data_IF_747970504275
#
_entry.id   IF_747970504275
#
_cell.length_a   1.000
_cell.length_b   1.000
_cell.length_c   1.000
_cell.angle_alpha   90.00
_cell.angle_beta   90.00
_cell.angle_gamma   90.00
#
_symmetry.space_group_name_H-M   'P 1'
#
loop_
_entity.id
_entity.type
_entity.pdbx_description
1 polymer ?
#
# COMPACT_ATOMS: atom_id res chain seq x y z
N UNK A 1 83.70 24.82 4.92
CA UNK A 1 82.14 24.87 4.97
C UNK A 1 81.29 23.98 3.70
N UNK A 2 81.50 23.06 3.86
CA UNK A 2 80.16 21.68 3.57
C UNK A 2 78.91 22.82 2.15
N UNK A 3 78.35 22.35 1.53
CA UNK A 3 78.24 20.82 0.91
C UNK A 3 77.60 20.21 -0.20
N UNK A 4 78.61 18.67 -0.49
CA UNK A 4 77.30 18.05 -1.63
C UNK A 4 76.26 18.08 -1.36
N UNK A 5 75.41 17.70 -2.33
CA UNK A 5 73.93 17.25 -2.05
C UNK A 5 73.31 17.62 -3.75
N UNK A 6 73.51 16.68 -4.71
CA UNK A 6 72.54 15.51 -5.11
C UNK A 6 71.02 15.68 -4.98
N UNK A 7 70.03 15.48 -5.93
CA UNK A 7 68.64 15.07 -5.56
C UNK A 7 68.12 15.90 -7.15
N UNK A 8 67.99 15.33 -8.10
CA UNK A 8 66.64 14.58 -8.88
C UNK A 8 65.12 15.42 -8.66
N UNK A 9 65.04 15.51 -10.50
CA UNK A 9 63.85 16.10 -10.55
C UNK A 9 62.62 15.29 -9.93
N UNK A 10 61.46 16.09 -9.52
CA UNK A 10 60.14 15.85 -9.20
C UNK A 10 59.56 16.80 -10.54
N UNK A 11 58.97 16.15 -10.96
CA UNK A 11 57.81 17.37 -11.76
C UNK A 11 56.52 16.99 -10.88
N UNK A 12 56.39 18.52 -10.67
CA UNK A 12 55.15 18.82 -9.84
C UNK A 12 53.95 18.86 -10.87
N UNK A 13 53.41 17.77 -11.24
CA UNK A 13 52.02 17.81 -12.24
C UNK A 13 51.16 18.75 -10.81
N UNK A 14 50.74 19.35 -11.53
CA UNK A 14 49.18 20.31 -11.04
C UNK A 14 48.56 19.25 -11.28
N UNK A 15 47.83 18.33 -9.96
CA UNK A 15 47.16 17.32 -9.84
C UNK A 15 45.62 18.30 -9.61
N UNK A 16 45.09 18.57 -10.71
CA UNK A 16 43.80 18.80 -10.52
C UNK A 16 43.07 18.10 -9.80
N UNK A 17 42.69 18.90 -8.15
CA UNK A 17 41.84 18.16 -7.58
C UNK A 17 40.50 17.83 -7.71
N UNK A 18 39.92 17.14 -8.87
CA UNK A 18 38.76 16.65 -9.02
C UNK A 18 38.03 17.05 -7.60
N UNK A 19 36.85 17.31 -7.69
CA UNK A 19 35.76 17.44 -6.47
C UNK A 19 35.22 15.58 -7.03
N UNK A 20 35.09 15.56 -5.61
CA UNK A 20 34.42 14.07 -6.05
C UNK A 20 33.38 14.35 -6.43
N UNK A 21 32.70 13.46 -7.61
CA UNK A 21 31.03 13.66 -7.86
C UNK A 21 30.06 13.76 -6.31
N UNK A 22 29.09 14.68 -6.33
CA UNK A 22 28.31 14.53 -5.70
C UNK A 22 28.16 12.87 -5.32
N UNK A 23 27.74 12.44 -4.13
CA UNK A 23 27.06 11.06 -3.82
C UNK A 23 26.00 10.97 -4.74
N UNK A 24 25.76 10.46 -5.91
CA UNK A 24 24.44 10.57 -6.61
C UNK A 24 23.86 9.65 -5.69
N UNK A 25 23.18 10.37 -5.19
CA UNK A 25 21.34 10.49 -4.26
C UNK A 25 20.57 9.93 -5.64
N UNK A 26 20.43 8.33 -5.51
CA UNK A 26 19.87 7.88 -6.69
C UNK A 26 18.21 8.87 -7.07
N UNK A 27 18.61 10.39 -7.95
CA UNK A 27 17.94 10.46 -8.30
C UNK A 27 17.39 10.24 -9.87
N UNK A 28 17.02 8.30 -9.84
CA UNK A 28 16.66 8.05 -10.83
C UNK A 28 15.61 6.69 -10.28
N UNK A 29 14.99 7.24 -9.51
CA UNK A 29 13.33 6.36 -9.38
C UNK A 29 12.55 7.47 -10.33
N UNK A 30 13.21 7.14 -11.41
CA UNK A 30 12.00 7.46 -12.79
C UNK A 30 11.03 6.72 -12.67
N UNK A 31 9.79 7.27 -12.57
CA UNK A 31 8.34 7.03 -12.27
C UNK A 31 8.03 6.33 -13.61
N UNK A 32 8.04 5.13 -13.59
CA UNK A 32 7.63 3.97 -14.41
C UNK A 32 7.92 2.89 -13.26
N UNK A 33 6.53 2.77 -12.86
CA UNK A 33 5.69 1.57 -13.26
C UNK A 33 4.44 2.48 -12.34
N UNK A 34 3.36 3.46 -12.55
CA UNK A 34 1.97 3.38 -12.13
C UNK A 34 1.78 2.02 -12.32
N UNK A 35 1.72 0.93 -11.50
CA UNK A 35 1.42 -0.23 -11.17
C UNK A 35 0.05 -0.38 -11.04
N UNK A 36 -1.19 0.58 -11.59
CA UNK A 36 -2.20 0.73 -11.72
C UNK A 36 -2.94 -0.04 -12.94
N UNK A 37 -3.01 -1.34 -12.46
CA UNK A 37 -3.83 -2.06 -12.87
C UNK A 37 -5.03 -2.31 -12.77
N UNK A 38 -5.68 -1.12 -14.22
CA UNK A 38 -6.51 -0.88 -14.42
C UNK A 38 -8.00 -1.64 -14.42
N UNK A 39 -8.42 -1.85 -13.58
CA UNK A 39 -9.77 -2.65 -13.32
C UNK A 39 -10.94 -2.24 -14.09
N UNK A 40 -11.50 -2.95 -15.36
CA UNK A 40 -12.43 -2.92 -16.33
C UNK A 40 -13.75 -3.05 -15.25
N UNK A 41 -14.57 -2.45 -15.45
CA UNK A 41 -16.11 -2.38 -14.88
C UNK A 41 -16.57 -3.15 -15.42
N UNK A 42 -16.75 -4.57 -15.35
CA UNK A 42 -17.73 -5.36 -15.79
C UNK A 42 -19.05 -5.42 -15.10
N UNK A 43 -19.97 -5.85 -15.87
CA UNK A 43 -21.58 -5.95 -15.20
C UNK A 43 -21.52 -7.43 -14.17
N UNK A 44 -21.77 -7.09 -13.09
CA UNK A 44 -21.76 -8.38 -12.26
C UNK A 44 -22.62 -9.35 -12.36
N UNK A 45 -22.34 -10.78 -12.64
CA UNK A 45 -23.71 -11.78 -12.89
C UNK A 45 -23.94 -12.21 -11.73
N UNK A 46 -24.79 -13.62 -11.29
CA UNK A 46 -25.67 -13.85 -9.95
C UNK A 46 -24.75 -14.62 -9.14
N UNK A 47 -23.56 -15.15 -9.94
CA UNK A 47 -22.53 -16.48 -9.68
C UNK A 47 -20.53 -15.21 -9.32
N UNK A 48 -21.06 -13.80 -9.63
CA UNK A 48 -19.94 -13.10 -8.92
C UNK A 48 -19.27 -12.88 -7.82
N UNK A 49 -18.48 -13.15 -7.23
CA UNK A 49 -18.06 -12.71 -5.75
C UNK A 49 -17.75 -11.44 -5.58
N UNK A 50 -18.21 -10.60 -4.48
CA UNK A 50 -17.84 -9.26 -4.18
C UNK A 50 -16.56 -9.20 -3.01
N UNK A 51 -16.20 -7.95 -3.28
CA UNK A 51 -15.35 -7.81 -1.67
C UNK A 51 -16.25 -7.69 -0.47
N UNK A 52 -15.07 -8.42 0.57
CA UNK A 52 -15.69 -8.12 2.00
C UNK A 52 -15.34 -6.89 2.16
N UNK A 53 -15.86 -6.42 3.48
CA UNK A 53 -15.08 -5.49 4.31
C UNK A 53 -14.72 -5.73 5.80
N UNK A 54 -13.60 -5.57 6.42
CA UNK A 54 -12.99 -5.27 7.26
C UNK A 54 -13.90 -4.65 8.56
N UNK A 55 -14.47 -5.04 9.72
CA UNK A 55 -15.09 -4.43 10.75
C UNK A 55 -14.39 -4.97 11.87
N UNK A 56 -14.84 -3.83 13.02
CA UNK A 56 -14.44 -4.05 14.60
C UNK A 56 -15.69 -4.06 14.98
N UNK A 57 -16.17 -5.21 15.82
CA UNK A 57 -16.91 -5.50 16.70
C UNK A 57 -16.84 -4.22 17.92
N UNK A 58 -18.09 -3.50 17.93
CA UNK A 58 -18.21 -2.99 19.04
C UNK A 58 -18.78 -3.77 20.15
N UNK A 59 -20.17 -3.96 20.11
CA UNK A 59 -21.00 -4.59 21.12
C UNK A 59 -22.73 -5.00 20.45
N UNK A 60 -23.03 -5.78 21.47
CA UNK A 60 -24.71 -6.40 21.53
C UNK A 60 -25.23 -5.56 21.92
N UNK A 61 -26.28 -5.08 21.33
CA UNK A 61 -27.71 -4.26 21.96
C UNK A 61 -28.54 -5.22 21.34
N UNK A 62 -30.07 -4.96 21.95
CA UNK A 62 -30.91 -5.38 21.25
C UNK A 62 -32.01 -4.10 21.04
N UNK A 63 -32.43 -4.71 19.80
CA UNK A 63 -33.90 -3.98 19.15
C UNK A 63 -35.21 -4.41 19.19
N UNK A 64 -36.48 -3.74 19.65
CA UNK A 64 -37.26 -4.14 19.56
C UNK A 64 -38.14 -3.80 18.24
N UNK A 65 -38.48 -5.20 17.67
CA UNK A 65 -39.69 -4.64 16.51
C UNK A 65 -40.75 -4.15 17.00
N UNK A 66 -41.40 -3.73 15.82
CA UNK A 66 -42.71 -3.38 16.04
C UNK A 66 -44.07 -4.25 16.79
N UNK A 67 -43.62 -5.39 16.47
CA UNK A 67 -44.66 -6.33 17.38
C UNK A 67 -44.52 -6.74 18.22
N UNK A 68 -43.07 -5.72 19.06
CA UNK A 68 -42.77 -6.29 20.64
C UNK A 68 -41.77 -7.20 20.77
N UNK A 69 -41.29 -8.03 19.51
CA UNK A 69 -39.98 -8.74 19.73
C UNK A 69 -38.58 -8.09 20.05
N UNK A 70 -37.83 -8.93 20.88
CA UNK A 70 -36.67 -8.14 21.20
C UNK A 70 -35.32 -9.34 20.17
N UNK A 71 -34.93 -8.70 19.71
CA UNK A 71 -34.04 -8.95 18.49
C UNK A 71 -32.63 -8.69 19.01
N UNK A 72 -31.63 -9.48 18.99
CA UNK A 72 -30.35 -8.92 19.53
C UNK A 72 -29.83 -8.43 18.36
N UNK A 73 -29.00 -7.71 18.33
CA UNK A 73 -28.15 -7.17 17.25
C UNK A 73 -26.67 -7.16 17.59
N UNK A 74 -25.58 -7.49 16.72
CA UNK A 74 -24.12 -6.74 16.73
C UNK A 74 -24.22 -5.10 16.28
N UNK A 75 -23.23 -4.55 16.69
CA UNK A 75 -23.05 -3.33 16.20
C UNK A 75 -21.44 -3.36 15.51
N UNK A 76 -20.91 -3.57 14.21
CA UNK A 76 -20.18 -3.39 13.62
C UNK A 76 -19.21 -1.98 13.13
N UNK A 77 -18.37 -1.57 13.62
CA UNK A 77 -17.92 -0.50 13.34
C UNK A 77 -17.01 -0.63 12.03
N UNK A 78 -17.08 -0.06 11.07
CA UNK A 78 -16.24 -0.31 9.73
C UNK A 78 -15.48 1.21 9.78
N UNK A 79 -14.74 1.17 9.84
CA UNK A 79 -12.71 2.04 9.87
C UNK A 79 -12.31 1.95 8.94
N UNK A 80 -12.40 3.45 8.36
CA UNK A 80 -11.55 3.84 6.51
C UNK A 80 -10.94 2.45 5.94
N UNK A 81 -11.93 1.84 5.55
CA UNK A 81 -11.86 0.92 4.58
C UNK A 81 -11.29 1.49 2.95
N UNK A 82 -10.00 0.74 2.66
CA UNK A 82 -9.28 1.15 1.14
C UNK A 82 -8.70 -0.05 0.84
N UNK A 83 -9.01 0.40 -0.66
CA UNK A 83 -7.79 -1.34 -1.45
C UNK A 83 -6.97 -1.04 -1.49
N UNK A 84 -5.83 -1.83 -1.21
CA UNK A 84 -4.28 -1.86 -1.04
C UNK A 84 -3.89 -2.22 -2.18
N UNK A 85 -4.27 -3.10 -2.49
CA UNK A 85 -3.59 -4.00 -4.21
C UNK A 85 -4.39 -4.90 -4.21
N UNK A 86 -4.51 -4.58 -5.84
CA UNK A 86 -5.60 -6.14 -6.54
C UNK A 86 -4.65 -6.75 -7.04
N UNK A 87 -4.86 -8.04 -6.77
CA UNK A 87 -4.17 -9.16 -6.81
C UNK A 87 -4.87 -9.92 -8.80
N UNK A 88 -3.88 -10.09 -9.50
CA UNK A 88 -4.56 -10.96 -10.73
C UNK A 88 -3.94 -12.61 -10.92
N UNK A 89 -4.43 -13.08 -11.32
CA UNK A 89 -4.23 -14.31 -11.71
C UNK A 89 -3.19 -14.83 -12.32
N UNK A 90 -2.50 -13.59 -13.51
CA UNK A 90 -1.04 -13.42 -13.86
C UNK A 90 -0.26 -13.62 -13.13
N UNK A 91 0.03 -12.92 -12.04
CA UNK A 91 0.92 -12.72 -11.48
C UNK A 91 1.32 -13.39 -10.09
N UNK A 92 -0.02 -13.82 -9.18
CA UNK A 92 -0.14 -14.09 -8.12
C UNK A 92 -0.86 -15.82 -8.36
N UNK A 93 -1.26 -15.76 -9.03
CA UNK A 93 -2.01 -17.37 -9.35
C UNK A 93 -3.69 -17.63 -8.50
N UNK A 94 -4.15 -16.26 -8.26
CA UNK A 94 -5.30 -16.04 -7.80
C UNK A 94 -6.18 -14.33 -8.15
N UNK A 95 -7.17 -14.77 -8.17
CA UNK A 95 -8.02 -12.99 -7.89
C UNK A 95 -8.59 -12.54 -6.53
N UNK A 96 -7.90 -11.49 -6.16
CA UNK A 96 -7.90 -11.35 -4.68
C UNK A 96 -7.85 -9.57 -5.03
N UNK A 97 -8.61 -9.25 -3.49
CA UNK A 97 -8.38 -7.57 -3.66
C UNK A 97 -8.23 -7.38 -1.99
N UNK A 98 -7.15 -6.83 -1.94
CA UNK A 98 -6.77 -6.28 -0.69
C UNK A 98 -7.14 -5.08 0.11
N UNK A 99 -7.77 -5.09 1.08
CA UNK A 99 -8.22 -4.55 1.67
C UNK A 99 -7.69 -3.96 2.92
N UNK A 100 -7.24 -2.44 3.62
CA UNK A 100 -6.71 -2.52 4.65
C UNK A 100 -8.17 -1.59 5.20
N UNK A 101 -7.95 -1.34 6.55
CA UNK A 101 -8.92 -1.35 7.52
C UNK A 101 -8.39 -0.37 8.59
N UNK A 102 -8.98 1.02 8.72
CA UNK A 102 -8.27 1.72 10.29
C UNK A 102 -6.93 2.61 10.28
N UNK A 103 -6.99 3.77 10.90
CA UNK A 103 -5.50 4.34 10.68
C UNK A 103 -4.46 4.12 11.22
N UNK A 104 -3.01 4.04 10.73
CA UNK A 104 -2.17 3.81 11.66
C UNK A 104 -0.85 4.86 11.35
N UNK A 105 -0.33 5.61 12.30
CA UNK A 105 1.08 6.62 12.09
C UNK A 105 2.16 5.60 11.53
N UNK A 106 2.99 6.35 10.52
CA UNK A 106 4.19 5.56 10.42
C UNK A 106 5.35 4.85 11.36
N UNK A 107 5.49 5.57 12.21
CA UNK A 107 6.19 5.40 13.21
C UNK A 107 5.84 3.92 14.16
N UNK A 108 4.58 3.23 14.21
CA UNK A 108 3.93 2.15 14.92
C UNK A 108 4.08 1.22 13.46
N UNK A 109 4.74 1.34 12.18
CA UNK A 109 4.72 0.24 10.87
C UNK A 109 5.88 -0.36 10.80
N UNK A 110 5.86 -0.62 10.28
CA UNK A 110 7.49 -1.74 10.00
C UNK A 110 8.10 -0.88 8.51
N UNK A 111 9.66 -1.07 8.10
CA UNK A 111 9.92 0.09 6.98
C UNK A 111 9.48 -1.04 5.81
N UNK A 112 8.63 -2.19 5.82
CA UNK A 112 8.55 -2.90 4.71
C UNK A 112 7.00 -2.89 4.49
N UNK A 113 5.95 -2.80 5.66
CA UNK A 113 4.72 -1.53 5.48
C UNK A 113 4.82 -0.21 5.13
N UNK A 114 5.82 0.39 5.18
CA UNK A 114 5.41 1.41 4.64
C UNK A 114 5.89 1.64 3.06
N UNK A 115 7.08 1.57 2.90
CA UNK A 115 7.23 0.99 1.22
C UNK A 115 6.25 0.45 0.74
N UNK A 116 5.46 -0.63 0.99
CA UNK A 116 4.35 -1.29 0.46
C UNK A 116 2.96 -0.27 0.43
N UNK A 117 3.08 0.46 1.51
CA UNK A 117 1.73 1.34 1.63
C UNK A 117 2.21 2.78 -0.05
N UNK A 118 3.34 3.13 0.22
CA UNK A 118 4.13 4.55 -0.84
C UNK A 118 3.74 3.91 -1.52
N UNK A 119 4.17 2.72 -2.43
CA UNK A 119 4.34 2.13 -3.40
C UNK A 119 3.04 2.21 -4.06
N UNK A 120 1.77 2.03 -3.50
CA UNK A 120 0.70 2.00 -4.07
C UNK A 120 0.06 3.48 -3.65
N UNK A 121 0.54 4.16 -3.22
CA UNK A 121 -0.15 5.50 -2.81
C UNK A 121 -0.77 5.36 -2.35
N UNK A 122 -1.68 4.52 -0.99
CA UNK A 122 -2.62 4.44 -0.48
C UNK A 122 -2.35 4.71 1.50
N UNK A 123 -3.44 5.44 1.83
CA UNK A 123 -2.93 5.86 3.43
C UNK A 123 -2.31 4.73 4.20
N UNK A 124 -1.81 4.48 5.26
CA UNK A 124 -1.09 3.70 5.91
C UNK A 124 -2.57 3.12 6.89
N UNK A 125 -2.42 1.90 6.59
CA UNK A 125 -3.69 1.20 7.47
C UNK A 125 -3.41 0.59 8.16
N UNK A 126 -4.48 -0.20 9.57
CA UNK A 126 -3.58 -0.78 10.69
C UNK A 126 -3.95 -2.07 10.51
N UNK A 127 -4.54 -2.65 9.61
CA UNK A 127 -4.90 -4.34 9.23
C UNK A 127 -4.82 -4.59 7.99
N UNK A 128 -4.36 -5.39 7.34
CA UNK A 128 -4.44 -6.04 5.80
C UNK A 128 -5.52 -6.70 5.71
N UNK A 129 -6.29 -7.26 4.77
CA UNK A 129 -7.11 -8.55 4.82
C UNK A 129 -7.32 -8.71 3.32
N UNK A 130 -7.20 -10.01 2.69
CA UNK A 130 -7.36 -10.28 1.76
C UNK A 130 -8.62 -10.92 1.21
N UNK A 131 -9.35 -10.25 -0.26
CA UNK A 131 -10.56 -11.28 0.21
C UNK A 131 -10.60 -11.69 -1.36
N UNK A 132 -10.87 -13.38 -1.85
CA UNK A 132 -11.38 -13.71 -2.99
C UNK A 132 -12.26 -13.16 -4.03
N UNK A 133 -11.86 -12.55 -4.92
CA UNK A 133 -12.75 -12.17 -5.97
C UNK A 133 -12.50 -12.62 -6.93
N UNK A 134 -14.32 -12.83 -8.05
CA UNK A 134 -13.97 -12.74 -9.53
C UNK A 134 -13.74 -11.84 -10.08
N UNK A 135 -12.77 -12.11 -11.49
CA UNK A 135 -12.37 -11.37 -11.91
C UNK A 135 -13.53 -9.88 -12.30
N UNK A 136 -14.77 -10.15 -12.58
CA UNK A 136 -15.87 -9.29 -12.63
C UNK A 136 -15.61 -8.40 -11.71
N UNK A 137 -15.39 -8.37 -9.97
CA UNK A 137 -15.95 -7.69 -8.95
C UNK A 137 -14.29 -6.98 -8.64
N UNK A 138 -13.47 -6.61 -9.57
CA UNK A 138 -11.98 -6.21 -9.59
C UNK A 138 -12.58 -4.51 -8.90
N UNK A 139 -11.78 -3.91 -8.30
CA UNK A 139 -11.72 -2.97 -7.54
C UNK A 139 -10.58 -1.98 -8.06
N UNK A 140 -10.53 -0.89 -8.25
CA UNK A 140 -9.39 -0.18 -8.61
C UNK A 140 -8.49 0.32 -7.15
N UNK A 141 -7.32 0.28 -6.73
CA UNK A 141 -6.24 0.46 -5.90
C UNK A 141 -6.83 1.80 -5.75
N UNK A 142 -7.26 2.39 -4.07
CA UNK A 142 -7.51 3.25 -4.15
C UNK A 142 -8.93 3.86 -3.49
N UNK A 143 -9.68 2.82 -3.78
CA UNK A 143 -10.58 2.60 -4.22
C UNK A 143 -11.55 2.85 -2.39
N UNK A 144 -12.02 3.52 -1.95
CA UNK A 144 -12.27 3.73 -0.49
C UNK A 144 -14.38 2.86 -0.42
N UNK A 145 -14.15 1.69 0.45
CA UNK A 145 -15.47 1.02 0.55
C UNK A 145 -16.24 2.07 1.96
N UNK A 146 -17.71 1.41 1.86
CA UNK A 146 -18.52 2.11 2.77
C UNK A 146 -19.51 0.70 3.48
N UNK A 147 -20.47 1.34 4.09
CA UNK A 147 -21.30 -0.02 4.73
C UNK A 147 -22.05 -0.22 3.76
N UNK A 148 -22.87 1.02 2.72
CA UNK A 148 -23.80 0.70 1.98
C UNK A 148 -23.47 0.07 0.35
N UNK A 149 -22.24 -1.05 0.91
CA UNK A 149 -21.77 -1.88 -0.33
C UNK A 149 -22.47 -3.12 0.12
N UNK A 150 -23.34 -3.35 1.46
CA UNK A 150 -24.51 -4.76 1.64
C UNK A 150 -25.58 -3.48 1.61
N UNK A 151 -26.53 -4.44 0.91
CA UNK A 151 -27.72 -4.47 1.21
C UNK A 151 -28.70 -5.42 1.71
#
# INVERSE_FOLDING_TARGET
>A
MLAFSRGVVSRLRHIAVVPPPPRFFCTDVETKIIRTIEAKPSVMTPNSRRTGLIAVKCGMTALWDKWGARVPISILWVDDNIVSQVKTPEKEGLCAVQIGCGHKKEKHLTKAEVGHFRAQGVDMKRKLHEFPVTEDALLPVGTSLNVRHFV
#
